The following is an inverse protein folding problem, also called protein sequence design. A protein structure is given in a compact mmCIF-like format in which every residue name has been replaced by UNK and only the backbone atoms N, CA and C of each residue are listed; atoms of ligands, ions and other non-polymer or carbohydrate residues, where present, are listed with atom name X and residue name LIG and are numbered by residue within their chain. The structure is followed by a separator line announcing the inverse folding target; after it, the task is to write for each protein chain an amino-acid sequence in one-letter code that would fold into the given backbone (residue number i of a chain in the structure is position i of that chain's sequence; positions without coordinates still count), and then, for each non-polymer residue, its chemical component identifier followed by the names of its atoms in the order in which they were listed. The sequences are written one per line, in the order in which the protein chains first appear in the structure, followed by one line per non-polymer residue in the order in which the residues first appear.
data_IF_751492194983
#
_entry.id   IF_751492194983
#
_cell.length_a   1.000
_cell.length_b   1.000
_cell.length_c   1.000
_cell.angle_alpha   90.00
_cell.angle_beta   90.00
_cell.angle_gamma   90.00
#
_symmetry.space_group_name_H-M   'P 1'
#
loop_
_entity.id
_entity.type
_entity.pdbx_description
1 polymer ?
#
# COMPACT_ATOMS: atom_id res chain seq x y z
N UNK A 1 -6.52 4.34 -1.24
CA UNK A 1 -6.39 4.16 -2.79
C UNK A 1 -7.56 4.86 -3.59
N UNK A 2 -7.65 5.19 -4.83
CA UNK A 2 -9.21 5.95 -5.06
C UNK A 2 -10.29 4.47 -5.33
N UNK A 3 -11.32 4.73 -4.50
CA UNK A 3 -12.35 3.97 -4.82
C UNK A 3 -12.10 2.34 -3.86
N UNK A 4 -11.22 2.47 -2.72
CA UNK A 4 -11.27 1.33 -1.84
C UNK A 4 -11.25 2.27 -0.48
N UNK A 5 -12.33 2.22 0.32
CA UNK A 5 -12.31 2.95 1.18
C UNK A 5 -11.77 2.18 2.80
N UNK A 6 -11.22 0.66 2.60
CA UNK A 6 -10.76 -0.50 3.36
C UNK A 6 -9.48 0.40 4.13
N UNK A 7 -9.10 0.29 5.31
CA UNK A 7 -8.46 0.66 5.51
C UNK A 7 -6.92 -0.11 6.05
N UNK A 8 -6.02 0.08 5.51
CA UNK A 8 -4.30 -0.86 4.78
C UNK A 8 -3.17 -0.25 5.89
N UNK A 9 -2.55 -1.46 6.40
CA UNK A 9 -1.49 -1.41 7.46
C UNK A 9 -0.70 -1.85 6.17
N UNK A 10 0.71 -0.86 6.47
CA UNK A 10 1.32 -1.69 5.60
C UNK A 10 2.47 -2.16 6.44
N UNK A 11 2.99 -3.61 5.60
CA UNK A 11 4.14 -4.13 6.24
C UNK A 11 5.47 -4.33 5.85
N UNK A 12 5.18 -4.59 4.36
CA UNK A 12 6.56 -4.58 3.78
C UNK A 12 6.39 -3.65 2.85
N UNK A 13 7.54 -3.01 2.13
CA UNK A 13 7.55 -2.18 1.00
C UNK A 13 9.04 -2.64 0.39
N UNK A 14 8.46 -2.85 -1.08
CA UNK A 14 9.78 -2.90 -1.92
C UNK A 14 9.72 -1.82 -3.20
N UNK A 15 10.72 -1.37 -3.95
CA UNK A 15 10.94 -0.97 -4.96
C UNK A 15 11.77 -1.22 -6.06
N UNK A 16 11.22 -1.25 -7.11
CA UNK A 16 12.60 -1.66 -8.30
C UNK A 16 12.57 -0.93 -9.43
N UNK A 17 13.51 0.70 -9.54
CA UNK A 17 13.37 1.32 -10.34
C UNK A 17 14.91 1.58 -10.75
N UNK A 18 14.91 1.66 -11.95
CA UNK A 18 15.77 2.39 -12.68
C UNK A 18 15.71 3.27 -14.39
N UNK A 19 16.78 3.75 -14.86
CA UNK A 19 16.90 5.01 -15.48
C UNK A 19 15.79 3.97 -17.01
N UNK A 20 14.89 4.71 -17.73
CA UNK A 20 14.21 4.33 -18.80
C UNK A 20 13.61 2.81 -18.41
N UNK A 21 13.26 2.85 -17.27
CA UNK A 21 12.64 1.41 -17.15
C UNK A 21 11.39 1.93 -16.26
N UNK A 22 10.11 1.10 -16.28
CA UNK A 22 8.61 1.39 -15.27
C UNK A 22 9.05 1.26 -14.31
N UNK A 23 9.06 1.76 -13.30
CA UNK A 23 9.23 1.40 -12.08
C UNK A 23 7.93 0.27 -11.34
N UNK A 24 8.40 -0.32 -10.31
CA UNK A 24 7.59 -1.32 -9.90
C UNK A 24 7.77 -1.08 -8.07
N UNK A 25 6.75 -1.47 -7.52
CA UNK A 25 6.65 -1.30 -6.29
C UNK A 25 5.55 -2.83 -5.54
N UNK A 26 6.39 -3.21 -4.90
CA UNK A 26 5.45 -4.05 -4.17
C UNK A 26 5.36 -3.66 -2.58
N UNK A 27 3.83 -4.15 -2.20
CA UNK A 27 3.20 -3.35 -1.12
C UNK A 27 2.12 -4.43 -0.67
N UNK A 28 2.85 -5.13 0.72
CA UNK A 28 2.43 -6.00 1.44
C UNK A 28 1.53 -5.29 2.48
N UNK A 29 0.23 -5.37 2.55
CA UNK A 29 -0.57 -4.84 4.08
C UNK A 29 -1.62 -5.74 4.51
N UNK A 30 -1.65 -5.12 5.89
CA UNK A 30 -2.93 -5.67 6.31
C UNK A 30 -4.26 -4.95 6.10
N UNK A 31 -5.52 -5.57 6.38
CA UNK A 31 -7.14 -4.86 6.51
C UNK A 31 -7.61 -5.47 7.38
N UNK A 32 -8.15 -5.00 8.09
CA UNK A 32 -10.00 -5.43 9.32
C UNK A 32 -10.83 -5.62 8.21
N UNK A 33 -11.02 -5.15 6.89
CA UNK A 33 -11.87 -5.01 6.35
C UNK A 33 -11.42 -6.49 4.96
N UNK A 34 -12.00 -7.52 5.33
CA UNK A 34 -11.91 -8.57 4.46
C UNK A 34 -12.19 -8.59 3.19
N UNK A 35 -13.46 -7.84 3.19
CA UNK A 35 -13.96 -7.46 1.40
C UNK A 35 -13.20 -6.83 0.49
N UNK A 36 -12.17 -6.64 0.54
CA UNK A 36 -11.08 -6.07 -0.76
C UNK A 36 -11.44 -7.01 -1.68
N UNK A 37 -12.09 -6.62 -2.90
CA UNK A 37 -12.04 -7.09 -4.42
C UNK A 37 -10.71 -6.99 -4.94
N UNK A 38 -10.49 -7.52 -6.34
CA UNK A 38 -9.83 -6.80 -6.63
C UNK A 38 -10.27 -6.08 -7.44
N UNK A 39 -11.30 -5.99 -8.09
CA UNK A 39 -12.12 -4.87 -8.81
C UNK A 39 -12.09 -3.33 -8.23
N UNK A 40 -11.87 -3.13 -6.78
CA UNK A 40 -11.72 -1.83 -5.96
C UNK A 40 -10.67 -2.13 -6.11
N UNK A 41 -9.49 -2.49 -6.65
CA UNK A 41 -8.33 -2.41 -6.46
C UNK A 41 -7.25 -2.04 -7.75
N UNK A 42 -7.42 -3.06 -8.64
CA UNK A 42 -6.95 -3.21 -10.00
C UNK A 42 -6.93 -1.93 -11.12
N UNK A 43 -6.08 -1.56 -10.86
CA UNK A 43 -6.35 -0.33 -12.38
C UNK A 43 -6.66 0.84 -11.95
N UNK A 44 -6.93 1.05 -10.71
CA UNK A 44 -7.11 1.97 -9.84
C UNK A 44 -5.51 3.03 -9.59
N UNK A 45 -5.89 4.24 -9.68
CA UNK A 45 -4.93 5.40 -8.96
C UNK A 45 -4.94 5.10 -7.62
N UNK A 46 -3.45 4.34 -7.07
CA UNK A 46 -2.86 4.37 -5.66
C UNK A 46 -1.65 5.37 -5.47
N UNK A 47 -2.08 5.86 -4.16
CA UNK A 47 -0.93 6.77 -3.94
C UNK A 47 0.26 6.02 -2.36
N UNK A 48 1.59 6.21 -2.63
CA UNK A 48 2.32 5.68 -1.22
C UNK A 48 2.74 7.04 -0.53
N UNK A 49 2.99 7.25 0.86
CA UNK A 49 3.46 8.28 1.06
C UNK A 49 4.41 7.93 2.37
N UNK A 50 5.97 8.38 2.09
CA UNK A 50 6.44 7.54 3.02
C UNK A 50 6.67 9.18 3.59
N UNK A 51 6.43 8.92 5.16
CA UNK A 51 6.66 9.85 6.15
C UNK A 51 7.72 9.33 6.96
N UNK A 52 9.06 10.86 7.44
CA UNK A 52 9.36 10.58 8.44
C UNK A 52 8.89 10.70 9.81
N UNK A 53 9.64 9.43 10.85
CA UNK A 53 9.09 10.30 12.32
C UNK A 53 9.02 11.44 12.69
N UNK A 54 8.32 11.73 13.34
CA UNK A 54 7.27 13.45 13.97
C UNK A 54 9.01 13.60 15.13
N UNK A 55 9.83 14.51 14.61
CA UNK A 55 10.52 14.83 15.33
C UNK A 55 9.91 15.30 16.93
N UNK A 56 10.01 14.85 17.92
CA UNK A 56 9.69 15.29 19.20
C UNK A 56 10.70 16.15 19.67
N UNK A 57 10.84 16.61 19.51
CA UNK A 57 11.52 18.28 20.03
C UNK A 57 11.73 19.39 19.26
N UNK A 58 11.46 21.06 19.67
CA UNK A 58 11.69 22.09 19.34
C UNK A 58 10.39 22.87 18.71
N UNK A 59 9.19 22.39 18.75
CA UNK A 59 8.00 22.56 18.53
C UNK A 59 7.52 22.78 17.04
N UNK A 60 8.21 22.18 16.54
CA UNK A 60 8.15 21.84 15.02
C UNK A 60 7.47 20.12 14.76
N UNK A 61 5.66 20.63 15.18
CA UNK A 61 4.74 19.21 14.98
C UNK A 61 4.13 19.10 13.38
N UNK A 62 5.58 19.17 12.73
CA UNK A 62 5.05 19.12 11.43
C UNK A 62 5.82 17.55 10.73
N UNK A 63 4.69 16.62 10.31
CA UNK A 63 5.55 15.79 9.69
C UNK A 63 5.26 15.53 8.29
N UNK A 64 6.69 15.85 7.94
CA UNK A 64 6.73 15.73 6.58
C UNK A 64 7.01 15.24 5.36
N UNK A 65 6.44 14.52 4.52
CA UNK A 65 6.55 13.45 3.39
C UNK A 65 8.04 13.93 2.69
N UNK A 66 8.71 12.52 3.00
CA UNK A 66 10.25 12.18 2.53
C UNK A 66 9.91 12.07 0.90
N UNK A 67 9.02 10.79 0.86
CA UNK A 67 7.97 10.87 -0.93
C UNK A 67 6.83 10.50 -0.65
N UNK A 68 6.32 10.91 -1.96
CA UNK A 68 4.66 10.58 -2.71
C UNK A 68 5.67 9.77 -4.25
N UNK A 69 4.90 8.67 -3.76
CA UNK A 69 4.84 7.76 -4.74
C UNK A 69 3.25 7.43 -5.57
N UNK A 70 3.44 8.10 -6.80
CA UNK A 70 1.96 7.57 -7.70
C UNK A 70 1.73 6.44 -8.78
N UNK A 71 0.73 6.00 -8.95
CA UNK A 71 0.90 4.77 -9.92
C UNK A 71 -0.53 4.10 -10.01
N UNK A 72 -0.35 3.34 -10.67
CA UNK A 72 -1.43 2.60 -10.71
C UNK A 72 -1.40 0.85 -10.40
N UNK A 73 -2.28 0.63 -9.21
CA UNK A 73 -2.56 -0.66 -8.98
C UNK A 73 -2.15 -1.80 -10.64
N UNK A 74 -1.33 -2.51 -10.96
CA UNK A 74 -1.06 -3.97 -12.05
C UNK A 74 -1.91 -5.29 -10.85
N UNK A 75 -1.24 -5.05 -9.78
CA UNK A 75 -1.96 -6.76 -9.75
C UNK A 75 -2.13 -6.62 -8.21
N UNK A 76 -3.24 -7.72 -7.47
CA UNK A 76 -3.49 -7.94 -6.67
C UNK A 76 -3.52 -9.05 -6.35
N UNK A 77 -3.04 -9.54 -5.15
CA UNK A 77 -3.26 -11.40 -4.35
C UNK A 77 -3.23 -10.91 -3.40
N UNK A 78 -4.64 -12.01 -3.10
CA UNK A 78 -4.71 -12.21 -0.93
C UNK A 78 -3.71 -13.37 -0.22
N UNK A 79 -3.48 -13.46 0.80
CA UNK A 79 -2.60 -14.39 1.28
C UNK A 79 -3.90 -14.78 2.50
N UNK A 80 -3.79 -15.78 2.53
CA UNK A 80 -5.00 -16.84 3.51
C UNK A 80 -3.79 -16.66 4.42
N UNK A 81 -4.38 -16.55 6.04
CA UNK A 81 -3.79 -16.47 7.50
C UNK A 81 -3.12 -18.06 7.32
N UNK A 82 -2.16 -18.69 7.54
CA UNK A 82 -1.62 -19.63 8.71
C UNK A 82 -3.11 -20.27 9.29
N UNK A 83 -3.25 -22.01 8.90
CA UNK A 83 -4.60 -22.38 9.56
C UNK A 83 -5.92 -22.18 8.85
N UNK A 84 -6.09 -20.94 8.27
CA UNK A 84 -7.37 -20.43 7.00
C UNK A 84 -7.40 -21.90 5.72
N UNK A 85 -8.26 -22.32 5.82
CA UNK A 85 -8.68 -22.95 4.59
C UNK A 85 -8.91 -22.38 3.31
N UNK A 86 -8.89 -21.76 2.60
CA UNK A 86 -9.71 -21.33 1.13
C UNK A 86 -10.63 -21.82 0.86
N UNK A 87 -11.78 -21.36 1.32
CA UNK A 87 -13.14 -21.88 1.12
C UNK A 87 -13.70 -20.85 -0.21
N UNK A 88 -13.38 -21.95 -1.86
CA UNK A 88 -13.58 -21.43 -3.06
C UNK A 88 -15.26 -21.99 -3.01
N UNK A 89 -15.72 -20.28 -3.49
CA UNK A 89 -16.65 -20.61 -3.86
C UNK A 89 -16.33 -20.70 -5.59
#
# INVERSE_FOLDING_TARGET
MKGCEAGLDVLAFEGDEALSQPFRYRIEFTSADHAISKEMMLMKAASLTLQAPVAQGFGINVQQPVRVIQGVVTGLKGSVPPGMKRTTR
#
